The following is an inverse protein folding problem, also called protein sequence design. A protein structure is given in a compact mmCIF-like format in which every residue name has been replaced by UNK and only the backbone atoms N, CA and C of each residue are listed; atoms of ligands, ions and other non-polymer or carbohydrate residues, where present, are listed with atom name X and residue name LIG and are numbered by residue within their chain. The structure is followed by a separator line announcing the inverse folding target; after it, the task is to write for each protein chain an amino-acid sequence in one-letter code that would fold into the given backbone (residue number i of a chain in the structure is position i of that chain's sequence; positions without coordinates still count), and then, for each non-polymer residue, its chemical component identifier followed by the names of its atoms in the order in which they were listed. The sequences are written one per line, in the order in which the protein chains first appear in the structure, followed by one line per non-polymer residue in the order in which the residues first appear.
data_IF_553888893097
#
_entry.id   IF_553888893097
#
_cell.length_a   1.000
_cell.length_b   1.000
_cell.length_c   1.000
_cell.angle_alpha   90.00
_cell.angle_beta   90.00
_cell.angle_gamma   90.00
#
_symmetry.space_group_name_H-M   'P 1'
#
loop_
_entity.id
_entity.type
_entity.pdbx_description
1 polymer ?
#
# COMPACT_ATOMS: atom_id res chain seq x y z
N UNK A 1 -32.13 -23.84 -57.12
CA UNK A 1 -32.89 -22.81 -56.60
C UNK A 1 -32.19 -21.98 -55.32
N UNK A 2 -31.83 -20.61 -55.60
CA UNK A 2 -33.07 -19.77 -55.72
C UNK A 2 -32.76 -19.71 -53.46
N UNK A 3 -32.39 -18.08 -53.15
CA UNK A 3 -32.68 -16.85 -53.77
C UNK A 3 -31.81 -15.86 -52.75
N UNK A 4 -31.26 -15.09 -53.82
CA UNK A 4 -30.60 -13.46 -53.27
C UNK A 4 -31.78 -12.78 -53.41
N UNK A 5 -32.11 -11.63 -52.48
CA UNK A 5 -32.96 -10.42 -52.48
C UNK A 5 -32.36 -9.53 -52.27
N UNK A 6 -32.22 -8.55 -53.38
CA UNK A 6 -31.51 -7.10 -52.95
C UNK A 6 -33.22 -6.54 -52.73
N UNK A 7 -33.08 -5.63 -51.73
CA UNK A 7 -33.81 -4.51 -52.13
C UNK A 7 -33.44 -2.96 -51.89
N UNK A 8 -33.92 -2.33 -52.82
CA UNK A 8 -33.97 -1.47 -53.58
C UNK A 8 -33.92 0.21 -52.70
N UNK A 9 -33.16 1.20 -52.29
CA UNK A 9 -33.44 2.79 -52.33
C UNK A 9 -34.71 3.52 -53.39
N UNK A 10 -35.65 3.86 -52.62
CA UNK A 10 -35.92 5.59 -53.46
C UNK A 10 -36.39 6.11 -52.66
N UNK A 11 -36.63 7.50 -52.76
CA UNK A 11 -36.68 8.89 -52.28
C UNK A 11 -38.25 9.03 -51.97
N UNK A 12 -38.77 10.05 -50.75
CA UNK A 12 -39.89 10.78 -51.04
C UNK A 12 -39.68 11.93 -50.17
N UNK A 13 -39.68 13.02 -50.85
CA UNK A 13 -40.38 14.15 -50.93
C UNK A 13 -40.38 14.91 -48.87
N UNK A 14 -39.59 16.28 -49.10
CA UNK A 14 -40.31 17.33 -48.61
C UNK A 14 -41.48 17.52 -47.78
N UNK A 15 -41.44 18.87 -46.96
CA UNK A 15 -41.55 19.77 -46.87
C UNK A 15 -41.87 20.53 -45.47
N UNK A 16 -41.15 22.07 -46.34
CA UNK A 16 -41.12 23.04 -45.51
C UNK A 16 -42.65 23.69 -45.02
N UNK A 17 -42.06 23.88 -43.89
CA UNK A 17 -43.64 25.40 -43.27
C UNK A 17 -42.96 25.61 -42.17
N UNK A 18 -43.04 27.20 -42.44
CA UNK A 18 -42.34 28.27 -42.16
C UNK A 18 -43.29 28.95 -41.19
N UNK A 19 -42.84 29.58 -39.72
CA UNK A 19 -43.74 30.18 -38.59
C UNK A 19 -42.68 31.17 -38.45
N UNK A 20 -43.75 32.56 -39.01
CA UNK A 20 -43.14 33.84 -38.81
C UNK A 20 -43.01 34.75 -37.53
N UNK A 21 -42.02 35.26 -37.30
CA UNK A 21 -42.36 36.18 -35.63
C UNK A 21 -43.20 37.42 -35.64
N UNK A 22 -44.05 37.28 -34.77
CA UNK A 22 -44.27 38.67 -34.12
C UNK A 22 -43.86 39.16 -32.81
N UNK A 23 -43.42 40.32 -32.67
CA UNK A 23 -43.17 41.46 -31.60
C UNK A 23 -44.31 41.85 -31.40
N UNK A 24 -44.65 42.70 -30.43
CA UNK A 24 -45.03 44.02 -30.23
C UNK A 24 -44.27 44.87 -29.19
N UNK A 25 -44.02 45.99 -28.72
CA UNK A 25 -44.23 47.54 -28.46
C UNK A 25 -43.19 47.28 -26.57
N UNK A 26 -42.89 48.33 -26.88
CA UNK A 26 -42.32 48.89 -25.32
C UNK A 26 -43.54 49.65 -24.88
N UNK A 27 -43.33 49.56 -23.36
CA UNK A 27 -44.39 50.56 -22.74
C UNK A 27 -42.72 51.24 -21.85
N UNK A 28 -42.93 52.25 -21.41
CA UNK A 28 -42.06 52.89 -20.64
C UNK A 28 -42.99 53.17 -18.77
N UNK A 29 -42.55 53.02 -17.88
CA UNK A 29 -42.98 53.01 -16.68
C UNK A 29 -41.55 53.16 -15.91
N UNK A 30 -41.38 54.31 -14.83
CA UNK A 30 -41.02 54.98 -14.42
C UNK A 30 -40.18 53.96 -12.83
N UNK A 31 -38.42 53.91 -12.54
CA UNK A 31 -37.63 53.77 -11.13
C UNK A 31 -38.59 53.90 -10.08
N UNK A 32 -38.35 52.38 -9.03
CA UNK A 32 -38.57 52.74 -8.29
C UNK A 32 -37.33 51.77 -7.49
N UNK A 33 -36.33 52.17 -6.99
CA UNK A 33 -35.11 51.46 -6.11
C UNK A 33 -35.76 50.91 -5.08
N UNK A 34 -35.83 49.75 -4.76
CA UNK A 34 -35.88 49.19 -3.35
C UNK A 34 -34.84 47.40 -3.58
N UNK A 35 -33.66 48.00 -2.92
CA UNK A 35 -32.36 46.86 -3.00
C UNK A 35 -32.97 45.93 -1.34
N UNK A 36 -33.63 44.69 -1.94
CA UNK A 36 -33.67 43.88 -1.22
C UNK A 36 -32.85 42.26 -0.67
N UNK A 37 -31.14 42.54 -0.37
CA UNK A 37 -30.65 41.41 -0.34
C UNK A 37 -30.87 40.44 0.49
N UNK A 38 -31.14 39.33 -0.71
CA UNK A 38 -31.75 38.13 -0.23
C UNK A 38 -30.65 36.88 -0.05
N UNK A 39 -29.97 37.45 0.84
CA UNK A 39 -28.32 36.09 1.48
C UNK A 39 -29.10 34.97 0.96
N UNK A 40 -28.82 34.13 -0.28
CA UNK A 40 -29.10 32.61 0.28
C UNK A 40 -27.58 32.31 0.52
N UNK A 41 -27.66 31.87 1.65
CA UNK A 41 -26.18 30.87 2.36
C UNK A 41 -26.46 29.59 1.21
N UNK A 42 -26.09 29.46 0.00
CA UNK A 42 -25.76 28.57 -0.44
C UNK A 42 -24.49 27.64 0.07
N UNK A 43 -24.71 26.56 1.13
CA UNK A 43 -23.99 25.65 1.36
C UNK A 43 -23.39 25.05 0.51
N UNK A 44 -22.11 25.27 0.31
CA UNK A 44 -21.48 24.21 -0.97
C UNK A 44 -21.40 22.96 0.18
N UNK A 45 -22.26 21.77 -0.32
CA UNK A 45 -22.13 20.64 -0.21
C UNK A 45 -21.01 20.36 -0.45
N UNK A 46 -19.59 20.57 -0.13
CA UNK A 46 -18.56 19.89 -1.07
C UNK A 46 -18.75 18.46 -1.20
N UNK A 47 -18.93 17.96 -2.72
CA UNK A 47 -19.13 17.06 -3.19
C UNK A 47 -17.71 16.62 -3.23
N UNK A 48 -17.56 15.17 -2.60
CA UNK A 48 -15.74 14.55 -2.45
C UNK A 48 -15.07 14.98 -4.08
N UNK A 49 -14.56 16.03 -4.10
CA UNK A 49 -13.44 16.00 -5.52
C UNK A 49 -12.83 15.04 -5.71
N UNK A 50 -12.98 14.41 -6.73
CA UNK A 50 -12.50 13.16 -7.37
C UNK A 50 -11.11 14.11 -8.14
N UNK A 51 -9.90 14.31 -7.40
CA UNK A 51 -9.11 15.01 -7.13
C UNK A 51 -8.01 13.68 -7.77
N UNK A 52 -7.03 14.51 -8.50
CA UNK A 52 -6.07 13.49 -9.56
C UNK A 52 -5.33 13.09 -8.42
N UNK A 53 -5.11 11.78 -8.62
CA UNK A 53 -4.07 10.85 -7.76
C UNK A 53 -2.66 11.05 -7.90
N UNK A 54 -2.45 12.56 -7.79
CA UNK A 54 -0.87 13.28 -8.12
C UNK A 54 -0.08 13.61 -6.53
N UNK A 55 -0.90 13.41 -5.85
CA UNK A 55 -0.68 13.94 -4.85
C UNK A 55 -0.29 12.99 -3.65
N UNK A 56 0.11 12.39 -3.20
CA UNK A 56 0.10 10.63 -2.87
C UNK A 56 -0.70 10.87 -1.04
N UNK A 57 -1.47 9.96 -0.63
CA UNK A 57 -2.45 9.98 0.58
C UNK A 57 -1.11 10.05 1.47
N UNK A 58 -0.99 10.59 2.61
CA UNK A 58 -0.09 11.14 3.52
C UNK A 58 -0.04 9.73 4.08
N UNK A 59 -1.87 8.93 4.72
CA UNK A 59 -1.68 8.17 5.50
C UNK A 59 -0.75 7.09 4.73
N UNK A 60 -1.19 6.82 3.44
CA UNK A 60 -0.22 5.52 3.46
C UNK A 60 1.30 5.49 3.35
N UNK A 61 1.86 6.76 3.42
CA UNK A 61 3.23 6.81 3.40
C UNK A 61 3.70 6.81 4.73
N UNK A 62 2.42 7.01 5.61
CA UNK A 62 2.86 7.57 7.30
C UNK A 62 3.97 8.59 7.24
N UNK A 63 2.87 9.71 6.56
CA UNK A 63 2.78 11.08 7.29
C UNK A 63 1.40 11.46 7.74
N UNK A 64 1.33 12.89 8.48
CA UNK A 64 0.32 13.43 8.82
C UNK A 64 -0.12 14.55 7.89
N UNK A 65 0.92 15.01 6.90
CA UNK A 65 0.85 16.12 5.96
C UNK A 65 1.26 16.09 4.29
N UNK A 66 0.20 16.19 3.98
CA UNK A 66 1.14 15.74 2.35
C UNK A 66 1.85 16.52 2.23
N UNK A 67 2.61 15.82 1.10
CA UNK A 67 3.84 16.00 0.53
C UNK A 67 3.87 17.60 -0.03
N UNK A 68 4.67 17.90 0.41
CA UNK A 68 5.72 19.63 -0.09
C UNK A 68 6.27 19.40 -1.38
N UNK A 69 6.33 20.14 -2.21
CA UNK A 69 7.50 19.97 -3.22
C UNK A 69 8.63 20.12 -2.78
N UNK A 70 9.48 19.40 -3.12
CA UNK A 70 11.06 19.44 -2.27
C UNK A 70 11.34 19.10 -1.06
N UNK A 71 10.84 18.60 -0.47
CA UNK A 71 10.34 18.03 1.01
C UNK A 71 11.40 16.45 1.04
N UNK A 72 12.30 16.89 1.58
CA UNK A 72 13.31 15.42 1.86
C UNK A 72 12.75 14.84 3.01
N UNK A 73 13.20 13.40 3.72
CA UNK A 73 13.16 12.46 4.59
C UNK A 73 13.31 13.58 5.96
N UNK A 74 12.59 13.32 6.53
CA UNK A 74 13.71 14.16 8.36
C UNK A 74 14.63 13.69 8.59
N UNK A 75 15.44 14.83 8.79
CA UNK A 75 16.72 14.53 8.93
C UNK A 75 16.58 13.45 10.53
N UNK A 76 17.52 12.44 10.71
CA UNK A 76 17.25 11.64 12.67
C UNK A 76 16.91 12.73 13.40
N UNK A 77 16.44 12.59 14.48
CA UNK A 77 16.77 13.81 15.58
C UNK A 77 17.90 14.00 15.61
N UNK A 78 18.62 15.20 16.56
CA UNK A 78 20.17 14.86 16.74
C UNK A 78 20.34 14.21 17.39
N UNK A 79 22.22 13.41 17.67
CA UNK A 79 22.16 12.24 18.84
C UNK A 79 22.12 13.46 20.06
N UNK A 80 21.96 12.79 21.53
CA UNK A 80 22.29 13.06 22.55
C UNK A 80 23.41 13.54 22.67
N UNK A 81 23.73 15.08 23.54
CA UNK A 81 25.16 15.62 23.28
C UNK A 81 25.70 14.57 24.29
N UNK A 82 25.52 13.96 24.76
CA UNK A 82 25.90 12.42 25.69
C UNK A 82 25.30 11.08 25.48
N UNK A 83 25.96 9.95 24.82
CA UNK A 83 25.03 8.72 25.06
C UNK A 83 24.99 8.31 26.50
N UNK A 84 23.88 7.80 26.21
CA UNK A 84 22.74 7.35 27.88
C UNK A 84 24.00 6.43 28.21
N UNK A 85 24.07 6.07 29.50
CA UNK A 85 24.16 5.14 30.07
C UNK A 85 23.98 3.45 29.63
N UNK A 86 24.94 2.49 29.02
CA UNK A 86 24.02 1.27 28.24
C UNK A 86 23.07 0.88 29.14
N UNK A 87 21.77 0.81 28.38
CA UNK A 87 20.87 -0.51 29.03
C UNK A 87 20.97 -1.39 28.80
N UNK A 88 21.21 -2.22 29.94
CA UNK A 88 21.98 -3.67 30.04
C UNK A 88 20.76 -4.50 30.39
N UNK A 89 19.37 -3.98 30.50
CA UNK A 89 18.17 -5.04 30.47
C UNK A 89 18.08 -6.09 29.59
N UNK A 90 17.84 -7.24 30.10
CA UNK A 90 17.26 -8.26 29.34
C UNK A 90 16.40 -8.33 28.72
N UNK A 91 15.83 -8.30 27.66
CA UNK A 91 14.08 -8.26 27.18
C UNK A 91 14.13 -9.86 27.06
N UNK A 92 12.70 -10.20 26.90
CA UNK A 92 12.43 -12.23 26.85
C UNK A 92 10.95 -11.76 25.81
N UNK A 93 10.89 -12.76 24.75
CA UNK A 93 9.11 -12.98 24.17
C UNK A 93 8.67 -13.80 24.55
N UNK A 94 7.31 -14.44 24.93
CA UNK A 94 6.76 -15.65 24.55
C UNK A 94 7.38 -16.45 23.88
N UNK A 95 7.53 -17.97 23.48
CA UNK A 95 7.86 -18.94 22.80
C UNK A 95 9.14 -19.10 22.44
N UNK A 96 10.14 -17.61 23.05
CA UNK A 96 11.71 -17.53 22.58
C UNK A 96 12.26 -18.25 24.30
N UNK A 97 13.23 -18.94 23.69
CA UNK A 97 14.36 -19.30 24.31
C UNK A 97 15.84 -18.53 24.93
N UNK A 98 15.81 -16.92 23.85
CA UNK A 98 16.87 -16.23 24.12
C UNK A 98 16.27 -15.28 24.72
N UNK A 99 17.08 -14.02 25.13
CA UNK A 99 17.12 -13.36 25.87
C UNK A 99 17.83 -12.14 25.40
N UNK A 100 17.65 -10.74 24.80
CA UNK A 100 18.69 -9.75 24.68
C UNK A 100 18.40 -8.23 25.25
N UNK A 101 19.55 -7.62 24.78
CA UNK A 101 19.32 -6.63 25.52
C UNK A 101 19.11 -5.63 24.67
N UNK A 102 18.31 -4.45 24.05
CA UNK A 102 17.77 -3.02 23.39
C UNK A 102 18.40 -3.10 22.21
N UNK A 103 19.68 -3.13 22.63
CA UNK A 103 21.01 -2.74 21.39
C UNK A 103 21.63 -3.73 20.63
N UNK A 104 21.02 -5.04 20.92
CA UNK A 104 21.37 -6.80 20.68
C UNK A 104 19.97 -6.49 19.52
N UNK A 105 18.78 -6.53 19.69
CA UNK A 105 17.63 -6.52 19.58
C UNK A 105 17.30 -5.08 17.85
N UNK A 106 18.13 -4.31 18.11
CA UNK A 106 18.14 -3.42 17.47
C UNK A 106 19.41 -3.39 16.47
N UNK A 107 20.60 -4.00 16.45
CA UNK A 107 21.76 -4.15 15.84
C UNK A 107 21.73 -3.84 14.03
N UNK A 108 22.25 -3.40 13.13
CA UNK A 108 22.29 -3.02 12.36
C UNK A 108 22.83 -4.49 11.56
N UNK A 109 23.44 -4.87 12.33
CA UNK A 109 24.64 -5.95 11.33
C UNK A 109 24.57 -7.40 11.88
N UNK A 110 23.40 -7.35 12.96
CA UNK A 110 23.54 -8.67 13.46
C UNK A 110 22.32 -8.58 14.54
N UNK A 111 20.57 -8.13 14.13
CA UNK A 111 19.89 -8.20 15.17
C UNK A 111 19.42 -9.30 15.45
N UNK A 112 18.75 -9.09 16.78
CA UNK A 112 18.28 -10.64 17.42
C UNK A 112 17.23 -11.13 16.81
N UNK A 113 17.46 -12.59 16.59
CA UNK A 113 16.80 -13.43 16.23
C UNK A 113 15.73 -14.36 17.71
N UNK A 114 14.72 -13.89 17.59
CA UNK A 114 14.42 -14.39 18.90
C UNK A 114 13.44 -15.80 18.13
N UNK A 115 13.48 -16.44 17.13
CA UNK A 115 12.85 -17.56 16.39
C UNK A 115 13.68 -18.16 15.54
N UNK A 116 14.89 -18.50 15.70
CA UNK A 116 15.33 -18.97 14.77
C UNK A 116 14.92 -20.32 13.59
N UNK A 117 14.21 -21.06 14.70
CA UNK A 117 13.03 -22.25 14.12
C UNK A 117 12.13 -22.03 12.85
N UNK A 118 11.96 -20.30 12.60
CA UNK A 118 10.49 -20.18 12.35
C UNK A 118 11.55 -19.88 10.50
N UNK A 119 12.34 -19.97 10.03
CA UNK A 119 13.14 -19.94 9.03
C UNK A 119 14.29 -20.67 8.59
N UNK A 120 14.74 -20.68 7.45
CA UNK A 120 15.99 -21.69 7.18
C UNK A 120 17.18 -21.21 8.18
N UNK A 121 18.51 -21.24 7.87
CA UNK A 121 19.90 -20.72 8.44
C UNK A 121 19.94 -19.88 7.18
N UNK A 122 19.68 -18.24 7.78
CA UNK A 122 20.07 -17.30 7.28
C UNK A 122 21.52 -17.50 6.66
N UNK A 123 21.11 -16.65 5.39
CA UNK A 123 22.93 -16.46 4.56
C UNK A 123 22.97 -15.34 5.32
N UNK A 124 24.83 -14.66 5.36
CA UNK A 124 25.52 -13.80 5.95
C UNK A 124 24.61 -12.43 5.46
N UNK A 125 24.52 -12.34 4.41
CA UNK A 125 23.92 -10.79 4.21
C UNK A 125 22.43 -10.70 4.31
N UNK A 126 21.95 -11.43 4.69
CA UNK A 126 20.47 -11.65 5.48
C UNK A 126 20.84 -10.59 7.11
N UNK A 127 21.65 -11.94 8.00
CA UNK A 127 21.66 -12.12 9.05
C UNK A 127 22.63 -10.86 9.27
N UNK A 128 23.49 -10.50 8.92
CA UNK A 128 24.63 -9.43 9.18
C UNK A 128 24.46 -8.08 8.30
N UNK A 129 24.66 -8.14 7.09
CA UNK A 129 24.08 -7.40 5.72
C UNK A 129 26.27 -6.96 5.27
N UNK A 130 26.53 -5.72 5.15
CA UNK A 130 27.98 -5.13 4.85
C UNK A 130 28.26 -3.70 5.70
N UNK A 131 28.66 -3.70 7.08
CA UNK A 131 29.00 -2.83 7.82
C UNK A 131 29.87 -1.58 6.85
N UNK A 132 31.28 -2.49 6.73
CA UNK A 132 31.94 -1.61 5.75
C UNK A 132 31.29 -0.65 4.08
N UNK A 133 30.20 -1.22 3.85
CA UNK A 133 29.40 -0.50 2.97
C UNK A 133 27.77 -0.39 3.24
N UNK A 134 27.97 -0.12 4.20
CA UNK A 134 26.59 0.62 4.87
C UNK A 134 25.02 0.02 4.53
N UNK A 135 25.72 -1.63 4.01
CA UNK A 135 24.54 -2.70 3.97
C UNK A 135 24.14 -3.38 5.29
N UNK A 136 22.36 -2.51 5.95
CA UNK A 136 22.14 -3.36 6.80
C UNK A 136 22.02 -4.70 6.63
N UNK A 137 22.05 -5.34 7.55
CA UNK A 137 21.23 -6.53 7.94
C UNK A 137 19.87 -6.64 7.56
N UNK A 138 19.61 -7.70 6.44
CA UNK A 138 18.27 -8.13 5.82
C UNK A 138 16.98 -8.15 6.46
N UNK A 139 17.57 -8.75 7.47
CA UNK A 139 16.65 -9.32 8.72
C UNK A 139 16.35 -8.65 10.39
N UNK A 140 16.72 -6.93 9.94
CA UNK A 140 16.56 -6.02 10.65
C UNK A 140 15.38 -5.40 10.45
N UNK A 141 14.96 -5.38 9.10
CA UNK A 141 13.94 -3.98 8.66
C UNK A 141 12.58 -5.46 8.28
N UNK A 142 12.89 -6.27 7.23
CA UNK A 142 12.31 -7.19 6.87
C UNK A 142 11.75 -8.85 7.93
N UNK A 143 12.58 -8.63 8.97
CA UNK A 143 12.64 -10.10 10.37
C UNK A 143 13.31 -11.31 9.69
N UNK A 144 13.78 -11.60 10.41
CA UNK A 144 14.49 -12.79 9.84
C UNK A 144 13.57 -14.14 9.03
N UNK A 145 12.20 -14.18 9.35
CA UNK A 145 11.01 -14.57 9.18
C UNK A 145 10.55 -13.67 7.67
N UNK A 146 11.22 -12.63 7.20
CA UNK A 146 10.67 -12.09 6.38
C UNK A 146 9.32 -11.24 6.09
N UNK A 147 8.96 -11.56 7.57
CA UNK A 147 7.15 -11.22 7.18
C UNK A 147 6.76 -9.43 7.07
N UNK A 148 7.98 -8.50 7.69
CA UNK A 148 8.22 -7.03 7.40
C UNK A 148 7.47 -6.62 8.08
N UNK A 149 7.38 -5.52 7.99
CA UNK A 149 6.37 -4.52 8.90
C UNK A 149 5.80 -3.73 8.11
N UNK A 150 4.63 -3.00 8.48
CA UNK A 150 3.58 -2.41 7.24
C UNK A 150 4.50 -1.17 6.38
N UNK A 151 5.32 -0.30 6.94
CA UNK A 151 6.75 0.42 6.21
C UNK A 151 7.50 -0.44 5.38
N UNK A 152 7.91 -1.60 5.67
CA UNK A 152 8.93 -2.38 4.75
C UNK A 152 8.44 -3.99 4.38
N UNK A 153 7.75 -4.33 3.08
CA UNK A 153 7.23 -5.34 2.70
C UNK A 153 7.39 -6.53 3.24
N UNK A 154 6.95 -7.30 3.38
CA UNK A 154 6.81 -8.70 3.47
C UNK A 154 7.46 -9.11 2.38
N UNK A 155 8.67 -10.18 2.02
CA UNK A 155 9.59 -10.56 1.38
C UNK A 155 8.85 -12.09 1.47
N UNK A 156 8.78 -12.58 2.58
CA UNK A 156 8.75 -13.92 2.62
C UNK A 156 7.79 -14.74 1.15
N UNK A 157 8.48 -15.59 0.72
CA UNK A 157 7.44 -16.49 -0.33
C UNK A 157 7.41 -15.61 -1.65
N UNK A 158 8.24 -14.64 -1.80
CA UNK A 158 7.98 -14.05 -3.49
C UNK A 158 9.09 -14.53 -4.17
N UNK A 159 8.40 -14.64 -5.65
CA UNK A 159 9.31 -15.73 -6.22
C UNK A 159 10.34 -15.43 -6.40
N UNK A 160 11.72 -15.78 -6.64
CA UNK A 160 12.80 -15.45 -6.83
C UNK A 160 13.04 -14.32 -7.89
N UNK A 161 12.45 -14.69 -8.99
CA UNK A 161 12.52 -14.24 -10.23
C UNK A 161 11.62 -12.58 -10.10
N UNK A 162 10.88 -12.62 -9.16
CA UNK A 162 10.42 -11.41 -9.07
C UNK A 162 10.96 -10.74 -7.57
N UNK A 163 11.49 -11.34 -6.68
CA UNK A 163 12.24 -11.01 -5.73
C UNK A 163 13.95 -10.06 -6.40
N UNK A 164 14.84 -11.14 -7.25
CA UNK A 164 15.79 -10.62 -7.75
C UNK A 164 15.86 -9.48 -9.18
N UNK A 165 14.74 -9.39 -9.64
CA UNK A 165 14.39 -8.33 -10.50
C UNK A 165 14.12 -6.84 -9.68
N UNK A 166 13.15 -7.08 -8.61
CA UNK A 166 13.02 -5.86 -7.88
C UNK A 166 14.39 -5.45 -7.44
N UNK A 167 15.55 -6.07 -6.82
CA UNK A 167 16.52 -5.60 -6.77
C UNK A 167 17.41 -5.06 -7.60
N UNK A 168 17.11 -5.47 -8.99
CA UNK A 168 18.00 -4.89 -9.90
C UNK A 168 16.79 -3.33 -10.28
N UNK A 169 16.01 -3.51 -10.00
CA UNK A 169 15.03 -2.37 -9.91
C UNK A 169 15.33 -1.06 -9.47
N UNK A 170 15.58 -1.42 -7.82
CA UNK A 170 16.06 -0.50 -6.92
C UNK A 170 17.37 -0.57 -7.31
N UNK A 171 18.20 -1.03 -7.82
CA UNK A 171 19.80 -0.94 -7.88
C UNK A 171 19.91 0.05 -9.22
N UNK A 172 19.15 0.10 -10.05
CA UNK A 172 18.65 1.04 -11.32
C UNK A 172 18.03 2.28 -11.34
N UNK A 173 17.57 2.63 -10.10
CA UNK A 173 16.77 3.56 -9.83
C UNK A 173 15.31 3.39 -10.54
N UNK A 174 14.87 2.37 -11.06
CA UNK A 174 13.78 2.41 -11.54
C UNK A 174 12.27 1.98 -10.52
N UNK A 175 12.69 1.66 -9.35
CA UNK A 175 11.73 1.36 -8.07
C UNK A 175 11.92 2.83 -7.04
N UNK A 176 11.38 3.83 -7.23
CA UNK A 176 10.98 4.68 -5.88
C UNK A 176 9.82 5.28 -5.16
N UNK A 177 9.78 5.50 -4.28
CA UNK A 177 8.39 6.27 -3.59
C UNK A 177 7.97 7.41 -4.05
N UNK A 178 6.86 7.58 -4.66
CA UNK A 178 6.38 8.66 -4.93
C UNK A 178 6.70 10.29 -3.45
N UNK A 179 6.41 9.47 -2.67
CA UNK A 179 6.75 10.53 -1.32
C UNK A 179 8.33 10.48 -0.89
N UNK A 180 9.18 11.66 -1.48
CA UNK A 180 10.32 11.83 -1.17
C UNK A 180 11.05 11.37 0.13
N UNK A 181 9.62 11.51 1.50
CA UNK A 181 9.90 11.60 2.78
C UNK A 181 10.03 10.61 3.23
N UNK A 182 9.86 9.22 2.63
CA UNK A 182 9.79 7.60 3.12
C UNK A 182 11.30 7.37 2.87
N UNK A 183 12.16 7.82 3.44
CA UNK A 183 13.40 7.18 4.17
C UNK A 183 14.04 5.53 3.66
N UNK A 184 13.10 5.08 4.16
CA UNK A 184 13.07 3.50 4.16
C UNK A 184 13.77 3.01 2.49
N UNK A 185 12.16 3.50 1.26
CA UNK A 185 12.82 3.23 0.14
C UNK A 185 13.92 3.85 -0.37
N UNK A 186 14.45 4.71 -0.19
CA UNK A 186 15.54 5.01 -0.19
C UNK A 186 16.98 4.48 0.15
N UNK A 187 17.11 3.68 1.38
CA UNK A 187 18.00 2.96 2.01
C UNK A 187 17.85 1.59 1.28
N UNK A 188 16.63 0.92 0.86
CA UNK A 188 16.89 -0.04 -0.49
C UNK A 188 17.76 0.28 -1.18
N UNK A 189 17.68 1.95 -1.81
CA UNK A 189 18.09 1.80 -3.25
C UNK A 189 19.51 1.58 -3.13
N UNK A 190 19.87 2.54 -1.57
CA UNK A 190 21.68 2.59 -1.16
C UNK A 190 22.16 1.06 -1.38
N UNK A 191 21.43 0.26 -0.32
CA UNK A 191 21.28 -1.02 -0.49
C UNK A 191 22.09 -1.87 -1.72
N UNK A 192 20.86 -1.54 -2.75
CA UNK A 192 20.84 -2.41 -3.62
C UNK A 192 21.67 -2.48 -4.51
N UNK A 193 22.53 -0.97 -4.19
CA UNK A 193 23.81 -0.18 -5.47
C UNK A 193 24.98 -1.46 -4.91
N UNK A 194 24.97 -0.94 -3.71
CA UNK A 194 26.33 -1.57 -2.91
C UNK A 194 26.29 -3.22 -2.35
N UNK A 195 25.10 -3.86 -3.08
CA UNK A 195 25.25 -5.27 -3.05
C UNK A 195 25.63 -5.94 -4.64
N UNK A 196 26.03 -7.18 -4.40
CA UNK A 196 26.74 -8.11 -5.56
C UNK A 196 25.70 -8.78 -6.21
N UNK A 197 25.47 -8.94 -7.30
CA UNK A 197 24.24 -9.96 -7.91
C UNK A 197 24.19 -11.16 -7.35
N UNK A 198 25.22 -11.59 -6.59
CA UNK A 198 25.34 -13.23 -5.82
C UNK A 198 24.27 -12.92 -4.31
N UNK A 199 24.84 -12.06 -3.93
CA UNK A 199 24.39 -11.68 -2.23
C UNK A 199 22.47 -11.04 -3.19
N UNK A 200 22.56 -10.81 -3.87
CA UNK A 200 20.65 -10.98 -3.89
C UNK A 200 20.37 -11.88 -4.09
N UNK A 201 20.52 -13.21 -5.16
CA UNK A 201 20.26 -13.80 -5.89
C UNK A 201 20.14 -14.88 -4.25
N UNK A 202 20.89 -14.97 -3.12
CA UNK A 202 21.30 -15.54 -1.77
C UNK A 202 20.25 -15.03 -0.84
N UNK A 203 19.77 -13.69 -1.11
CA UNK A 203 18.77 -13.34 -0.38
C UNK A 203 17.71 -13.49 -0.91
N UNK A 204 17.02 -13.79 -2.23
CA UNK A 204 15.97 -14.19 -2.78
C UNK A 204 15.86 -15.64 -3.08
N UNK A 205 16.97 -16.30 -2.77
CA UNK A 205 16.76 -17.85 -2.24
C UNK A 205 16.23 -18.20 -0.72
N UNK A 206 16.93 -17.51 -0.02
CA UNK A 206 16.71 -17.67 1.46
C UNK A 206 15.00 -17.16 1.86
N UNK A 207 14.39 -15.55 1.22
CA UNK A 207 13.18 -15.34 1.29
C UNK A 207 11.98 -15.94 0.91
N UNK A 208 12.74 -16.70 -0.54
CA UNK A 208 11.93 -17.10 -1.54
C UNK A 208 11.04 -18.50 -0.75
N UNK A 209 12.35 -19.65 -0.23
CA UNK A 209 12.39 -20.42 0.49
C UNK A 209 10.84 -20.58 1.77
N UNK A 210 10.98 -19.46 2.15
CA UNK A 210 9.91 -19.19 3.56
C UNK A 210 8.82 -19.20 2.85
N UNK A 211 7.86 -19.92 3.45
CA UNK A 211 6.03 -19.96 2.86
C UNK A 211 5.66 -18.29 3.66
N UNK A 212 4.84 -18.03 3.14
CA UNK A 212 3.85 -16.47 3.50
C UNK A 212 3.19 -17.55 4.26
N UNK A 213 2.78 -16.55 5.41
CA UNK A 213 1.47 -16.71 6.17
C UNK A 213 0.61 -15.62 6.77
N UNK A 214 -0.02 -15.49 6.78
CA UNK A 214 -1.25 -14.28 7.53
C UNK A 214 -0.89 -13.64 8.64
N UNK A 215 -0.56 -12.40 8.68
CA UNK A 215 -0.19 -12.38 10.41
C UNK A 215 -1.06 -10.91 10.70
N UNK A 216 -1.56 -10.44 9.58
CA UNK A 216 -2.78 -8.89 9.27
C UNK A 216 -3.98 -9.30 9.70
N UNK A 217 -4.68 -9.18 10.59
CA UNK A 217 -6.48 -8.66 10.56
C UNK A 217 -6.89 -7.56 10.04
N UNK A 218 -7.99 -7.45 8.95
CA UNK A 218 -8.53 -6.68 8.55
C UNK A 218 -9.83 -6.55 9.05
N UNK A 219 -10.03 -5.39 9.38
CA UNK A 219 -11.16 -5.36 10.18
C UNK A 219 -12.27 -3.45 9.73
N UNK A 220 -12.91 -4.23 9.50
CA UNK A 220 -14.14 -3.00 8.64
C UNK A 220 -14.60 -2.60 9.91
N UNK A 221 -14.63 -0.92 9.65
CA UNK A 221 -14.78 0.42 11.36
C UNK A 221 -14.99 1.80 10.79
N UNK A 222 -16.00 2.22 11.13
CA UNK A 222 -16.75 3.65 11.22
C UNK A 222 -15.49 4.42 11.66
N UNK A 223 -14.56 3.90 12.84
CA UNK A 223 -13.88 4.76 13.87
C UNK A 223 -12.46 3.88 14.45
N UNK A 224 -11.67 4.38 14.01
CA UNK A 224 -10.37 3.75 14.35
C UNK A 224 -9.88 4.41 16.04
N UNK A 225 -8.66 3.62 16.88
CA UNK A 225 -7.65 4.20 17.83
C UNK A 225 -6.90 5.43 16.96
N UNK A 226 -6.71 6.22 17.93
CA UNK A 226 -5.89 7.66 18.08
C UNK A 226 -4.68 6.51 17.41
N UNK A 227 -4.02 7.54 16.83
CA UNK A 227 -2.33 6.88 16.61
C UNK A 227 -1.15 8.13 16.43
N UNK A 228 -0.50 8.21 16.85
CA UNK A 228 0.95 8.48 16.27
C UNK A 228 1.94 7.82 15.14
N UNK A 229 2.21 8.89 14.53
CA UNK A 229 3.60 8.17 13.51
C UNK A 229 4.88 7.84 14.14
N UNK A 230 5.32 7.09 13.92
CA UNK A 230 6.66 6.58 14.29
C UNK A 230 7.53 5.69 13.54
N UNK A 231 9.05 6.15 12.66
CA UNK A 231 9.22 5.06 12.01
C UNK A 231 8.20 4.16 10.82
N UNK A 232 7.53 5.19 10.01
CA UNK A 232 6.37 5.23 9.19
C UNK A 232 5.69 4.14 9.32
N UNK A 233 5.37 3.85 10.87
CA UNK A 233 4.16 2.86 11.03
C UNK A 233 3.09 3.62 12.00
N UNK A 234 1.90 3.46 12.05
CA UNK A 234 0.92 3.86 12.98
C UNK A 234 1.19 3.20 14.31
N UNK A 235 1.23 4.09 15.32
CA UNK A 235 0.98 3.49 16.88
C UNK A 235 0.27 3.66 17.43
N UNK A 236 -0.90 3.15 18.13
CA UNK A 236 -2.18 3.59 19.07
C UNK A 236 -1.32 4.37 20.32
N UNK A 237 -2.14 5.06 20.27
CA UNK A 237 -1.83 6.13 21.44
C UNK A 237 -2.48 5.18 22.76
N UNK A 238 -1.90 6.18 23.69
CA UNK A 238 -1.85 5.39 25.33
C UNK A 238 -2.09 6.59 26.16
N UNK A 239 -2.53 5.95 27.46
CA UNK A 239 -3.21 7.64 28.34
C UNK A 239 -4.20 8.35 28.04
N UNK A 240 -3.44 9.47 28.08
CA UNK A 240 -4.40 10.66 28.59
C UNK A 240 -4.66 11.34 26.43
N UNK A 241 -4.02 10.71 26.09
CA UNK A 241 -3.98 10.82 24.40
C UNK A 241 -4.48 9.88 23.70
N UNK A 242 -4.70 8.58 24.25
CA UNK A 242 -5.99 7.36 23.88
C UNK A 242 -7.04 7.50 23.32
N UNK A 243 -7.86 7.46 23.09
CA UNK A 243 -9.18 7.91 22.04
C UNK A 243 -9.29 7.11 20.38
N UNK A 244 -10.75 7.69 20.44
CA UNK A 244 -11.00 7.03 18.48
C UNK A 244 -11.15 8.20 17.99
N UNK A 245 -11.23 8.41 16.30
CA UNK A 245 -11.26 8.98 15.49
C UNK A 245 -11.83 8.39 14.33
N UNK A 246 -12.64 9.44 13.58
CA UNK A 246 -13.19 8.44 12.18
C UNK A 246 -12.18 8.52 11.02
N UNK A 247 -12.21 7.28 10.75
CA UNK A 247 -11.23 6.28 9.88
C UNK A 247 -11.09 7.57 8.45
N UNK A 248 -12.33 7.83 7.90
CA UNK A 248 -12.51 8.63 6.70
C UNK A 248 -12.01 7.37 5.27
N UNK A 249 -11.77 7.73 4.17
CA UNK A 249 -10.97 7.41 3.53
C UNK A 249 -9.38 6.78 4.00
N UNK A 250 -9.15 5.86 4.98
CA UNK A 250 -8.15 5.58 5.23
C UNK A 250 -7.83 4.05 5.46
N UNK A 251 -6.29 3.68 5.93
CA UNK A 251 -6.62 2.68 5.91
C UNK A 251 -5.49 2.76 7.50
N UNK A 252 -5.63 2.21 8.33
CA UNK A 252 -4.75 2.71 9.72
C UNK A 252 -4.50 1.12 9.96
N UNK A 253 -2.98 0.62 9.72
CA UNK A 253 -2.66 -0.29 10.02
C UNK A 253 -1.67 -0.50 10.88
N UNK A 254 -1.91 -1.31 12.39
CA UNK A 254 -1.46 -0.96 13.73
C UNK A 254 -0.70 -2.03 14.25
N UNK A 255 0.38 -2.38 15.33
CA UNK A 255 0.32 -3.50 15.57
C UNK A 255 -0.53 -3.56 16.96
N UNK A 256 -0.84 -5.01 17.08
CA UNK A 256 -1.83 -5.81 17.97
C UNK A 256 -1.04 -5.57 19.44
N UNK A 257 0.72 -5.06 19.29
CA UNK A 257 1.49 -4.81 20.41
C UNK A 257 1.93 -3.93 19.96
N UNK A 258 2.46 -2.70 20.72
CA UNK A 258 3.12 -1.61 20.23
C UNK A 258 4.63 -1.97 20.80
N UNK A 259 4.42 -2.79 21.49
CA UNK A 259 5.99 -2.60 22.36
C UNK A 259 6.52 -3.82 21.81
N UNK A 260 5.97 -4.78 21.13
CA UNK A 260 6.49 -6.23 20.97
C UNK A 260 6.87 -5.87 19.47
N UNK A 261 6.28 -5.36 18.56
CA UNK A 261 6.38 -5.14 17.50
C UNK A 261 7.82 -3.97 17.18
N UNK A 262 7.39 -2.54 17.52
CA UNK A 262 8.42 -1.47 17.64
C UNK A 262 9.60 -1.59 18.50
N UNK A 263 9.20 -1.93 19.68
CA UNK A 263 10.21 -2.04 20.45
C UNK A 263 11.88 -3.40 20.73
N UNK A 264 10.43 -4.82 20.61
CA UNK A 264 11.04 -5.82 20.95
C UNK A 264 11.30 -6.27 19.10
N UNK A 265 10.78 -6.10 18.51
CA UNK A 265 11.03 -6.37 16.66
C UNK A 265 10.57 -7.68 17.00
N UNK A 266 9.23 -8.28 17.57
CA UNK A 266 9.03 -9.80 17.97
C UNK A 266 8.10 -9.85 16.32
N UNK A 267 8.91 -10.71 15.57
CA UNK A 267 8.49 -11.30 14.34
C UNK A 267 6.71 -12.29 14.82
N UNK A 268 6.49 -12.45 15.54
CA UNK A 268 5.10 -12.91 16.00
C UNK A 268 4.15 -12.28 16.02
N UNK A 269 4.76 -10.87 16.52
CA UNK A 269 3.53 -10.03 16.66
C UNK A 269 2.76 -9.73 15.85
N UNK A 270 1.39 -9.44 15.22
CA UNK A 270 0.72 -9.30 14.22
C UNK A 270 -0.17 -7.68 14.01
N UNK A 271 -0.64 -7.78 13.21
CA UNK A 271 -1.39 -5.95 12.57
C UNK A 271 -2.85 -6.67 12.64
N UNK A 272 -3.17 -5.27 13.03
CA UNK A 272 -4.75 -4.78 12.73
C UNK A 272 -4.89 -4.01 11.59
N UNK A 273 -5.10 -4.09 10.30
CA UNK A 273 -5.14 -3.23 9.55
C UNK A 273 -7.14 -2.94 9.39
N UNK A 274 -7.10 -1.40 10.04
CA UNK A 274 -8.84 -1.09 9.63
C UNK A 274 -8.85 -0.28 8.60
N UNK A 275 -9.57 -0.56 7.80
CA UNK A 275 -10.22 -0.28 6.75
C UNK A 275 -11.96 0.42 6.85
N UNK A 276 -12.49 1.40 5.81
CA UNK A 276 -13.99 1.53 5.69
C UNK A 276 -14.85 0.69 5.41
N UNK A 277 -15.79 0.71 6.59
CA UNK A 277 -17.17 -0.54 5.87
C UNK A 277 -17.29 -0.47 4.36
N UNK A 278 -17.55 -1.51 4.18
CA UNK A 278 -17.78 -2.31 2.72
C UNK A 278 -17.12 -2.18 2.04
N UNK A 279 -15.56 -2.43 2.72
CA UNK A 279 -14.36 -1.58 1.19
C UNK A 279 -14.06 -3.18 1.15
N UNK A 280 -13.97 -4.05 1.83
CA UNK A 280 -13.99 -5.44 1.18
C UNK A 280 -14.74 -6.18 0.28
N UNK A 281 -16.38 -5.95 0.64
CA UNK A 281 -17.25 -5.79 -0.55
C UNK A 281 -16.82 -5.37 -2.12
N UNK A 282 -16.29 -3.73 -1.83
CA UNK A 282 -16.34 -3.15 -3.35
C UNK A 282 -14.90 -3.73 -3.91
N UNK A 283 -13.55 -4.03 -2.68
CA UNK A 283 -12.46 -4.68 -3.33
C UNK A 283 -12.71 -5.91 -4.29
N UNK A 284 -13.70 -6.88 -3.75
CA UNK A 284 -13.95 -7.95 -4.26
C UNK A 284 -14.18 -8.06 -5.55
N UNK A 285 -15.47 -6.89 -6.24
CA UNK A 285 -15.67 -6.84 -7.70
C UNK A 285 -14.43 -6.31 -8.17
N UNK A 286 -13.79 -5.38 -8.02
CA UNK A 286 -12.88 -4.59 -8.88
C UNK A 286 -11.70 -5.91 -8.89
N UNK A 287 -11.43 -6.68 -7.91
CA UNK A 287 -10.43 -7.70 -7.97
C UNK A 287 -11.14 -8.82 -8.84
N UNK A 288 -12.22 -9.13 -8.84
CA UNK A 288 -12.75 -10.73 -9.51
C UNK A 288 -13.38 -10.07 -10.86
N UNK A 289 -14.08 -8.89 -11.14
CA UNK A 289 -14.41 -8.57 -12.61
C UNK A 289 -14.11 -7.44 -12.91
N UNK A 290 -13.14 -6.89 -12.40
CA UNK A 290 -12.47 -5.34 -12.79
C UNK A 290 -13.65 -4.41 -12.83
N UNK A 291 -14.56 -4.62 -12.66
CA UNK A 291 -15.85 -3.55 -12.21
C UNK A 291 -15.68 -2.19 -13.31
N UNK A 292 -14.74 -2.30 -14.46
CA UNK A 292 -14.74 -1.56 -15.88
C UNK A 292 -13.76 -0.83 -15.43
N UNK A 293 -12.93 -0.69 -14.62
CA UNK A 293 -12.05 0.05 -14.44
C UNK A 293 -10.62 -0.62 -14.02
N UNK A 294 -10.80 -2.02 -14.08
CA UNK A 294 -9.34 -2.54 -14.29
C UNK A 294 -9.53 -3.70 -14.60
N UNK A 295 -8.17 -4.27 -14.75
CA UNK A 295 -8.12 -5.87 -15.70
C UNK A 295 -8.56 -6.76 -14.47
N UNK A 296 -9.16 -7.90 -14.29
CA UNK A 296 -8.98 -8.97 -13.11
C UNK A 296 -7.44 -9.69 -12.41
N UNK A 297 -7.51 -9.39 -11.41
CA UNK A 297 -6.42 -9.33 -10.83
C UNK A 297 -5.83 -10.68 -10.88
N UNK A 298 -6.85 -11.83 -10.44
CA UNK A 298 -6.62 -13.22 -10.43
C UNK A 298 -5.94 -13.55 -11.98
N UNK A 299 -5.97 -12.92 -13.02
CA UNK A 299 -5.78 -13.29 -14.53
C UNK A 299 -3.93 -13.49 -14.42
N UNK A 300 -3.76 -12.52 -13.57
CA UNK A 300 -2.19 -12.37 -13.36
C UNK A 300 -1.63 -12.70 -12.02
N UNK A 301 -2.12 -12.72 -10.81
CA UNK A 301 -1.99 -13.29 -9.71
C UNK A 301 -2.07 -14.38 -9.30
N UNK A 302 -2.68 -15.20 -9.77
CA UNK A 302 -3.36 -16.10 -9.69
C UNK A 302 -4.83 -16.59 -9.13
N UNK A 303 -5.61 -17.50 -9.24
CA UNK A 303 -6.66 -17.72 -8.83
C UNK A 303 -7.17 -16.97 -7.89
N UNK A 304 -6.42 -17.50 -6.56
CA UNK A 304 -6.48 -17.42 -5.42
C UNK A 304 -5.64 -15.78 -4.54
N UNK A 305 -4.61 -15.40 -5.80
CA UNK A 305 -4.16 -14.06 -5.07
C UNK A 305 -2.60 -14.38 -4.63
N UNK A 306 -2.54 -15.87 -4.90
CA UNK A 306 -0.93 -16.04 -4.00
C UNK A 306 0.25 -16.60 -5.29
N UNK A 307 0.00 -15.70 -6.56
CA UNK A 307 1.15 -15.37 -7.71
C UNK A 307 1.39 -16.57 -7.90
N UNK A 308 1.65 -16.03 -9.56
CA UNK A 308 1.64 -16.96 -10.47
C UNK A 308 3.04 -17.03 -11.45
N UNK A 309 4.23 -17.84 -11.38
CA UNK A 309 5.24 -17.77 -11.92
C UNK A 309 5.81 -16.74 -11.76
N UNK A 310 6.68 -15.60 -12.16
CA UNK A 310 7.38 -14.36 -11.81
C UNK A 310 6.02 -13.13 -10.91
N UNK A 311 5.13 -13.27 -11.09
CA UNK A 311 4.11 -12.62 -10.50
C UNK A 311 3.91 -12.69 -9.25
N UNK A 312 4.15 -11.90 -8.18
CA UNK A 312 4.30 -12.14 -7.10
C UNK A 312 2.30 -11.95 -5.87
N UNK A 313 2.90 -13.30 -5.51
CA UNK A 313 1.35 -13.16 -4.26
C UNK A 313 1.22 -11.85 -3.77
N UNK A 314 -0.45 -11.70 -3.62
CA UNK A 314 -0.52 -10.56 -2.83
C UNK A 314 -1.49 -10.67 -1.68
N UNK A 315 -2.39 -11.94 -1.54
CA UNK A 315 -2.85 -12.39 -0.89
C UNK A 315 -2.21 -12.59 0.31
N UNK A 316 -3.41 -11.72 1.83
CA UNK A 316 -2.70 -11.44 2.98
C UNK A 316 -1.57 -10.76 3.19
N UNK A 317 -1.24 -9.73 2.36
CA UNK A 317 0.28 -8.66 2.75
C UNK A 317 -0.33 -7.57 3.11
N UNK A 318 0.65 -6.73 3.55
CA UNK A 318 0.34 -5.46 4.09
C UNK A 318 -0.72 -4.59 2.96
N UNK A 319 -1.76 -4.28 3.62
CA UNK A 319 -2.52 -3.18 2.81
C UNK A 319 -1.88 -1.64 2.38
N UNK A 320 -1.19 -1.56 3.83
CA UNK A 320 -0.77 -0.29 3.83
C UNK A 320 0.81 -0.23 2.60
N UNK A 321 1.40 -1.38 2.35
CA UNK A 321 2.33 -1.30 1.59
C UNK A 321 1.68 -1.33 0.21
N UNK A 322 0.78 -2.32 0.06
CA UNK A 322 0.20 -2.66 -1.33
C UNK A 322 -0.45 -0.92 -2.10
N UNK A 323 -1.29 -0.62 -1.19
CA UNK A 323 -1.80 0.56 -1.56
C UNK A 323 -0.45 1.56 -2.68
N UNK A 324 0.39 1.55 -1.32
CA UNK A 324 1.59 2.50 -1.82
C UNK A 324 2.05 1.94 -3.22
N UNK A 325 2.17 0.38 -3.37
CA UNK A 325 2.97 0.10 -4.69
C UNK A 325 1.80 0.46 -5.58
N UNK A 326 0.20 0.32 -5.51
CA UNK A 326 -0.39 0.94 -6.99
C UNK A 326 -0.14 1.98 -7.52
N UNK A 327 -0.59 3.02 -5.99
CA UNK A 327 -0.09 4.66 -5.96
C UNK A 327 1.33 4.87 -6.95
N UNK A 328 2.17 4.25 -6.61
CA UNK A 328 3.82 4.63 -6.48
C UNK A 328 4.07 3.93 -8.20
N UNK A 329 3.05 2.59 -8.56
CA UNK A 329 3.09 2.83 -9.81
C UNK A 329 2.35 3.77 -10.82
N UNK A 330 0.96 3.75 -10.52
CA UNK A 330 0.26 5.04 -11.04
C UNK A 330 0.90 6.20 -11.38
N UNK A 331 1.62 6.90 -10.76
CA UNK A 331 2.88 7.75 -10.54
C UNK A 331 3.88 7.68 -11.53
N UNK A 332 3.95 6.71 -11.87
CA UNK A 332 5.60 6.13 -12.64
C UNK A 332 6.35 6.53 -11.63
N UNK A 333 6.29 5.99 -10.11
CA UNK A 333 7.64 6.89 -9.71
C UNK A 333 8.62 4.91 -9.02
N UNK A 334 6.88 4.28 -9.30
CA UNK A 334 7.67 2.65 -9.44
C UNK A 334 7.60 1.90 -11.38
N UNK A 335 8.79 1.87 -11.39
CA UNK A 335 8.77 1.46 -13.37
C UNK A 335 9.86 0.18 -13.34
N UNK A 336 10.08 -0.39 -14.48
CA UNK A 336 10.61 -1.84 -14.06
C UNK A 336 9.78 -2.60 -15.30
N UNK A 337 10.98 -3.91 -15.79
CA UNK A 337 10.39 -4.44 -16.95
C UNK A 337 8.69 -5.20 -16.17
N UNK A 338 8.48 -5.97 -15.26
CA UNK A 338 7.23 -6.64 -14.70
C UNK A 338 6.34 -5.38 -14.38
N UNK A 339 6.86 -4.07 -13.70
CA UNK A 339 5.89 -2.74 -13.87
C UNK A 339 5.15 -2.46 -14.90
N UNK A 340 5.64 -2.92 -15.79
CA UNK A 340 5.08 -1.84 -16.93
C UNK A 340 3.65 -2.29 -17.20
N UNK A 341 3.60 -3.84 -16.92
CA UNK A 341 2.21 -4.42 -17.13
C UNK A 341 1.39 -3.91 -15.83
N UNK A 342 1.98 -3.29 -14.79
CA UNK A 342 0.70 -3.03 -14.55
C UNK A 342 0.31 -1.65 -14.83
N UNK A 343 1.04 -0.51 -15.43
CA UNK A 343 0.62 0.34 -15.87
C UNK A 343 -1.11 0.87 -16.39
N UNK A 344 -1.54 -0.02 -16.98
CA UNK A 344 -2.76 0.44 -17.62
C UNK A 344 -4.46 -0.58 -16.41
N UNK A 345 -3.62 -1.40 -15.90
CA UNK A 345 -3.75 -1.80 -14.37
C UNK A 345 -4.51 -0.93 -13.53
N UNK A 346 -3.49 0.18 -13.10
CA UNK A 346 -3.60 0.94 -12.27
C UNK A 346 -4.07 2.48 -12.53
N UNK A 347 -3.71 2.97 -13.97
CA UNK A 347 -4.49 3.98 -14.83
C UNK A 347 -5.99 4.34 -14.60
N UNK A 348 -6.89 3.95 -14.12
CA UNK A 348 -8.21 4.84 -14.05
C UNK A 348 -8.62 4.34 -12.51
N UNK A 349 -7.74 3.73 -11.85
CA UNK A 349 -7.87 3.28 -10.20
C UNK A 349 -8.21 4.57 -9.49
N UNK A 350 -8.86 5.54 -9.01
CA UNK A 350 -9.35 6.40 -7.70
C UNK A 350 -8.33 5.82 -6.30
N UNK A 351 -7.76 6.37 -5.59
CA UNK A 351 -7.43 6.52 -4.29
C UNK A 351 -8.51 5.24 -3.38
N UNK A 352 -9.77 5.79 -3.41
CA UNK A 352 -11.00 5.22 -2.95
C UNK A 352 -10.62 3.49 -3.35
N UNK A 353 -10.86 3.19 -5.11
CA UNK A 353 -10.69 1.98 -5.69
C UNK A 353 -9.12 1.22 -5.22
N UNK A 354 -8.02 1.78 -5.00
CA UNK A 354 -6.91 1.03 -4.70
C UNK A 354 -6.91 0.71 -2.89
N UNK A 355 -7.70 1.55 -2.14
CA UNK A 355 -8.10 1.02 -0.54
C UNK A 355 -8.88 -0.25 -0.67
N UNK A 356 -10.13 0.15 -1.44
CA UNK A 356 -10.98 -1.24 -1.81
C UNK A 356 -10.66 -2.18 -2.67
N UNK A 357 -9.48 -2.09 -2.77
CA UNK A 357 -8.70 -3.64 -3.86
C UNK A 357 -7.64 -4.23 -2.42
N UNK A 358 -6.84 -3.56 -2.20
CA UNK A 358 -6.16 -3.66 -0.50
C UNK A 358 -6.73 -4.66 0.39
N UNK A 359 -7.68 -3.68 1.09
CA UNK A 359 -8.81 -4.39 1.93
C UNK A 359 -9.36 -5.66 1.45
N UNK A 360 -10.05 -5.43 0.19
CA UNK A 360 -9.87 -6.94 -0.02
C UNK A 360 -8.64 -8.07 -0.23
N UNK A 361 -7.44 -8.02 -0.98
CA UNK A 361 -6.47 -8.89 -1.17
C UNK A 361 -6.06 -8.96 -0.23
N UNK A 362 -5.76 -8.07 1.24
CA UNK A 362 -5.47 -8.45 2.75
C UNK A 362 -5.97 -9.22 3.54
N UNK A 363 -7.60 -9.43 3.10
CA UNK A 363 -8.53 -10.33 3.68
C UNK A 363 -8.03 -11.69 3.17
N UNK A 364 -7.41 -11.75 1.70
CA UNK A 364 -7.27 -13.43 1.73
C UNK A 364 -6.92 -14.07 2.19
N UNK A 365 -7.29 -15.20 2.78
CA UNK A 365 -6.09 -16.56 3.34
C UNK A 365 -4.98 -16.51 2.36
N UNK A 366 -4.15 -17.36 3.13
CA UNK A 366 -2.85 -17.87 2.08
C UNK A 366 -2.34 -19.00 2.91
N UNK A 367 -1.80 -19.91 1.97
CA UNK A 367 -1.79 -21.35 2.48
C UNK A 367 -2.82 -22.31 3.11
N UNK A 368 -3.30 -23.19 1.88
CA UNK A 368 -4.19 -24.11 1.75
C UNK A 368 -5.52 -23.71 1.60
N UNK A 369 -5.83 -23.62 0.35
CA UNK A 369 -7.36 -23.53 -0.13
C UNK A 369 -7.78 -24.71 0.81
N UNK A 370 -8.70 -24.58 1.81
CA UNK A 370 -9.66 -25.41 2.19
C UNK A 370 -10.36 -25.52 1.38
N UNK A 371 -10.33 -27.00 0.69
CA UNK A 371 -10.83 -27.88 -0.35
C UNK A 371 -12.54 -28.59 0.69
N UNK A 372 -12.97 -27.42 1.14
CA UNK A 372 -14.48 -27.42 2.20
C UNK A 372 -15.26 -27.98 0.48
N UNK A 373 -15.81 -28.92 0.15
CA UNK A 373 -17.35 -29.26 -0.20
C UNK A 373 -17.28 -29.48 -1.71
N UNK A 374 -17.41 -30.75 -1.84
CA UNK A 374 -18.44 -31.24 -3.18
C UNK A 374 -18.67 -32.63 -4.16
N UNK A 375 -18.69 -33.57 -2.97
CA UNK A 375 -18.76 -34.97 -3.49
C UNK A 375 -19.62 -35.71 -4.42
N UNK A 376 -19.48 -36.53 -4.95
CA UNK A 376 -20.40 -37.73 -5.53
C UNK A 376 -19.50 -38.85 -5.39
#
# INVERSE_FOLDING_TARGET
MTKHLNVHCSMFNCHLSSIKRRRPHMRNFAVLTIALALVVAAGVVAAPQSGSNSVPPPWAFGFATPLTPGAAAPAPPAAPAAPPPPDTTMHRLPGSQFSFMLNQIRDQYGPADWFPGDHPQMPDVVAHGKRDQMVAACSLCHYPNGKGRPENAGVSGLPYSYFVQTMMDFKNDKRKSSDTRKANTNRMISFAKNMTDDEIKQAAQYFGAIKWSPWIRVVETDTVPKTRIAGGMFLVEEGAQAGKEPIGQRIIETPEKTEDTEMLRNSHSGFIAYVPPGSIKKGEALVTNGAGKTTQCAVCHGANLQGLGPVPGIAGRSPSYLVRQLYDMQVSARKGEWTDLMKPVVAKLTAEDMINIVAYTASRPVGESRTSGGGR
#
